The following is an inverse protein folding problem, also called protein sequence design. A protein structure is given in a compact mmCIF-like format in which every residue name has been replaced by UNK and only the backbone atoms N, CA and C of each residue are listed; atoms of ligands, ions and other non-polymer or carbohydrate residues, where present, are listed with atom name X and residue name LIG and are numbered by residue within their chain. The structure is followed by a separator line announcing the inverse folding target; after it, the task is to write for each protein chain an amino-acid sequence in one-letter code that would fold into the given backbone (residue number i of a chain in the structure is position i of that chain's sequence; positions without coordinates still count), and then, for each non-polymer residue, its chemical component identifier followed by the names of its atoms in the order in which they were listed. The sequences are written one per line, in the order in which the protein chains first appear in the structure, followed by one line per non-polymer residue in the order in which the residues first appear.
data_IF_411987613793
#
_entry.id   IF_411987613793
#
_cell.length_a   1.000
_cell.length_b   1.000
_cell.length_c   1.000
_cell.angle_alpha   90.00
_cell.angle_beta   90.00
_cell.angle_gamma   90.00
#
_symmetry.space_group_name_H-M   'P 1'
#
loop_
_entity.id
_entity.type
_entity.pdbx_description
1 polymer ?
#
# COMPACT_ATOMS: atom_id res chain seq x y z
N UNK A 1 31.04 -29.09 -30.66
CA UNK A 1 30.61 -29.54 -29.33
C UNK A 1 30.88 -27.61 -28.72
N UNK A 2 29.70 -27.36 -28.52
CA UNK A 2 29.65 -26.17 -27.66
C UNK A 2 29.63 -26.32 -26.30
N UNK A 3 30.04 -25.27 -25.29
CA UNK A 3 29.22 -24.92 -23.76
C UNK A 3 30.25 -23.51 -23.83
N UNK A 4 30.07 -22.44 -24.21
CA UNK A 4 29.94 -21.51 -23.42
C UNK A 4 28.99 -21.06 -22.30
N UNK A 5 30.06 -20.65 -21.15
CA UNK A 5 29.14 -20.46 -19.94
C UNK A 5 28.95 -19.38 -19.56
N UNK A 6 27.63 -18.90 -19.82
CA UNK A 6 26.91 -17.81 -19.74
C UNK A 6 26.80 -17.32 -17.83
N UNK A 7 27.22 -16.31 -17.27
CA UNK A 7 27.38 -15.48 -16.20
C UNK A 7 26.03 -15.71 -15.53
N UNK A 8 25.33 -16.10 -14.26
CA UNK A 8 24.69 -15.59 -13.58
C UNK A 8 24.36 -14.01 -13.61
N UNK A 9 22.91 -13.89 -14.10
CA UNK A 9 21.90 -13.08 -13.67
C UNK A 9 21.76 -12.63 -12.33
N UNK A 10 22.07 -11.95 -11.41
CA UNK A 10 21.74 -11.20 -9.69
C UNK A 10 20.19 -11.45 -9.87
N UNK A 11 19.75 -11.91 -8.73
CA UNK A 11 18.10 -11.93 -8.29
C UNK A 11 17.28 -10.78 -8.16
N UNK A 12 16.54 -11.19 -9.49
CA UNK A 12 15.50 -10.66 -9.60
C UNK A 12 14.44 -10.51 -8.55
N UNK A 13 14.49 -9.42 -7.32
CA UNK A 13 13.13 -9.60 -6.19
C UNK A 13 11.85 -9.42 -6.75
N UNK A 14 10.75 -9.86 -6.24
CA UNK A 14 9.27 -9.60 -6.64
C UNK A 14 9.22 -9.31 -7.63
N UNK A 15 8.97 -10.29 -8.55
CA UNK A 15 7.95 -10.60 -9.73
C UNK A 15 6.50 -10.56 -9.04
N UNK A 16 5.75 -9.91 -8.89
CA UNK A 16 4.00 -9.73 -9.08
C UNK A 16 3.71 -8.50 -9.22
N UNK A 17 3.27 -8.27 -10.56
CA UNK A 17 2.53 -7.17 -10.97
C UNK A 17 2.41 -7.46 -12.91
N UNK A 18 2.13 -8.85 -12.84
CA UNK A 18 1.78 -8.73 -14.41
C UNK A 18 0.67 -8.30 -14.66
N UNK A 19 0.94 -7.11 -15.09
CA UNK A 19 -0.07 -6.75 -16.14
C UNK A 19 -0.63 -7.75 -17.27
N UNK A 20 -1.42 -8.27 -17.38
CA UNK A 20 -2.19 -9.08 -18.17
C UNK A 20 -1.42 -9.21 -19.31
N UNK A 21 0.11 -10.32 -20.03
CA UNK A 21 0.32 -10.67 -20.66
C UNK A 21 -0.82 -11.60 -21.47
N UNK A 22 -1.93 -11.03 -21.96
CA UNK A 22 -2.69 -11.95 -23.20
C UNK A 22 -3.10 -10.85 -24.28
N UNK A 23 -2.28 -10.82 -25.26
CA UNK A 23 -2.37 -10.20 -26.65
C UNK A 23 -1.20 -9.18 -26.95
N UNK A 24 0.09 -10.36 -27.05
CA UNK A 24 1.30 -9.70 -27.63
C UNK A 24 0.43 -9.80 -29.50
N UNK A 25 -0.66 -8.42 -29.68
CA UNK A 25 -1.06 -7.91 -31.44
C UNK A 25 -0.20 -6.56 -30.85
N UNK A 26 0.63 -5.71 -31.43
CA UNK A 26 1.28 -4.57 -31.70
C UNK A 26 1.28 -3.42 -30.35
N UNK A 27 2.57 -3.88 -29.85
CA UNK A 27 3.63 -2.96 -29.53
C UNK A 27 4.59 -2.42 -30.29
N UNK A 28 3.20 -1.13 -31.13
CA UNK A 28 3.53 -0.50 -32.08
C UNK A 28 4.91 0.93 -31.21
N UNK A 29 5.12 1.71 -31.98
CA UNK A 29 6.04 2.78 -31.56
C UNK A 29 6.40 2.92 -29.70
N UNK A 30 7.61 2.21 -29.34
CA UNK A 30 8.31 2.46 -28.44
C UNK A 30 7.93 1.31 -27.85
N UNK A 31 8.15 0.21 -27.94
CA UNK A 31 8.40 -1.12 -27.67
C UNK A 31 9.56 -1.69 -27.85
N UNK A 32 10.18 -2.60 -27.04
CA UNK A 32 11.19 -3.08 -26.89
C UNK A 32 11.88 -3.39 -28.09
N UNK A 33 13.01 -3.13 -29.09
CA UNK A 33 13.11 -3.43 -30.65
C UNK A 33 13.89 -4.94 -30.42
N UNK A 34 13.10 -5.62 -31.01
CA UNK A 34 13.76 -7.12 -31.47
C UNK A 34 14.76 -6.17 -32.01
N UNK A 35 16.25 -7.51 -32.46
CA UNK A 35 17.31 -7.28 -33.39
C UNK A 35 16.82 -6.55 -34.77
N UNK A 36 16.24 -7.53 -35.43
CA UNK A 36 15.14 -7.31 -36.85
C UNK A 36 14.21 -5.85 -36.99
N UNK A 37 13.45 -5.44 -36.14
CA UNK A 37 13.36 -4.52 -35.96
C UNK A 37 14.40 -2.95 -35.65
N UNK A 38 15.02 -3.10 -34.82
CA UNK A 38 16.43 -2.50 -34.87
C UNK A 38 16.86 -1.71 -36.57
N UNK A 39 17.30 -3.44 -37.04
CA UNK A 39 17.87 -3.44 -38.14
C UNK A 39 17.27 -2.93 -39.35
N UNK A 40 15.87 -3.49 -39.41
CA UNK A 40 14.51 -2.30 -40.55
C UNK A 40 14.62 -0.71 -39.71
N UNK A 41 14.52 -0.52 -39.07
CA UNK A 41 14.31 0.83 -38.41
C UNK A 41 16.08 1.39 -38.87
N UNK A 42 16.77 1.13 -38.95
CA UNK A 42 18.74 1.46 -39.42
C UNK A 42 17.96 1.70 -40.63
N UNK A 43 17.89 0.54 -41.66
CA UNK A 43 18.25 0.75 -42.84
C UNK A 43 17.30 1.39 -43.47
N UNK A 44 15.89 1.85 -42.94
CA UNK A 44 15.19 3.00 -43.46
C UNK A 44 15.57 3.98 -42.99
N UNK A 45 16.07 4.48 -41.57
CA UNK A 45 17.10 5.84 -41.71
C UNK A 45 18.34 5.85 -42.97
N UNK A 46 18.98 4.93 -43.11
CA UNK A 46 19.87 5.07 -44.31
C UNK A 46 19.64 5.68 -45.59
N UNK A 47 17.84 4.87 -45.64
CA UNK A 47 17.93 4.97 -47.00
C UNK A 47 16.88 6.44 -47.20
N UNK A 48 16.33 7.15 -46.18
CA UNK A 48 15.86 8.40 -46.00
C UNK A 48 16.52 9.55 -45.62
N UNK A 49 17.84 9.38 -45.23
CA UNK A 49 18.75 10.10 -44.47
C UNK A 49 19.27 11.48 -45.74
N UNK A 50 19.55 11.19 -47.02
CA UNK A 50 20.12 12.00 -48.02
C UNK A 50 21.04 12.80 -47.70
N UNK A 51 22.07 13.73 -47.91
CA UNK A 51 22.75 14.34 -47.59
C UNK A 51 22.46 15.15 -45.98
N UNK A 52 22.93 14.97 -44.83
CA UNK A 52 23.42 16.10 -43.68
C UNK A 52 24.30 15.93 -43.00
N UNK A 53 24.50 17.17 -43.23
CA UNK A 53 25.59 17.47 -42.73
C UNK A 53 25.99 17.54 -41.59
N UNK A 54 25.44 17.34 -40.36
CA UNK A 54 25.01 17.12 -38.48
C UNK A 54 24.34 18.76 -38.04
N UNK A 55 23.71 19.48 -38.70
CA UNK A 55 23.40 20.66 -38.26
C UNK A 55 22.13 19.98 -37.76
N UNK A 56 21.44 21.34 -36.73
CA UNK A 56 19.92 21.03 -36.08
C UNK A 56 19.47 22.21 -35.55
N UNK A 57 18.02 21.45 -35.30
CA UNK A 57 17.30 22.66 -34.31
C UNK A 57 18.05 22.68 -32.83
N UNK A 58 18.01 23.79 -32.16
CA UNK A 58 18.20 23.61 -30.36
C UNK A 58 16.16 23.49 -29.90
N UNK A 59 16.10 22.18 -29.71
CA UNK A 59 14.99 21.56 -28.69
C UNK A 59 14.67 22.90 -27.97
N UNK A 60 13.14 22.62 -28.11
CA UNK A 60 12.50 23.49 -26.97
C UNK A 60 12.69 23.39 -25.87
N UNK A 61 13.15 24.29 -24.70
CA UNK A 61 13.58 24.30 -23.15
C UNK A 61 12.59 23.10 -22.74
N UNK A 62 12.89 22.26 -21.39
CA UNK A 62 12.28 21.53 -20.88
C UNK A 62 11.01 22.33 -19.92
N UNK A 63 9.96 21.46 -19.65
CA UNK A 63 8.74 22.38 -18.74
C UNK A 63 9.79 22.71 -17.46
N UNK A 64 8.81 24.11 -17.26
CA UNK A 64 9.89 24.33 -15.69
C UNK A 64 8.52 23.78 -14.45
N UNK A 65 7.83 23.26 -14.93
CA UNK A 65 6.64 22.39 -14.03
C UNK A 65 7.00 20.87 -13.66
N UNK A 66 7.32 20.85 -12.37
CA UNK A 66 7.90 19.22 -11.82
C UNK A 66 7.03 17.96 -12.55
N UNK A 67 5.42 18.27 -12.47
CA UNK A 67 4.42 17.03 -13.16
C UNK A 67 5.16 17.04 -14.57
N UNK A 68 4.85 17.81 -14.96
CA UNK A 68 5.42 17.67 -16.77
C UNK A 68 6.91 16.66 -16.84
N UNK A 69 7.98 17.32 -16.16
CA UNK A 69 9.08 16.37 -16.45
C UNK A 69 8.99 14.85 -15.64
N UNK A 70 8.19 14.59 -14.50
CA UNK A 70 8.00 13.35 -14.37
C UNK A 70 7.07 12.80 -15.08
N UNK A 71 6.12 13.09 -16.07
CA UNK A 71 5.22 12.46 -16.80
C UNK A 71 6.19 12.25 -18.25
N UNK A 72 7.49 13.17 -18.17
CA UNK A 72 7.95 12.49 -20.01
C UNK A 72 9.04 11.26 -20.05
N UNK A 73 9.12 10.83 -18.18
CA UNK A 73 9.62 9.56 -17.76
C UNK A 73 8.76 8.37 -18.00
N UNK A 74 9.89 7.12 -18.54
CA UNK A 74 8.93 6.12 -18.19
C UNK A 74 8.66 5.70 -16.97
N UNK A 75 7.88 4.68 -16.88
CA UNK A 75 7.08 4.83 -15.62
C UNK A 75 8.28 4.34 -14.76
N UNK A 76 9.02 3.17 -14.82
CA UNK A 76 9.78 2.65 -14.05
C UNK A 76 10.65 3.93 -13.79
N UNK A 77 11.24 4.82 -14.36
CA UNK A 77 12.30 5.92 -14.17
C UNK A 77 11.18 6.70 -13.24
N UNK A 78 9.86 7.12 -13.18
CA UNK A 78 9.41 8.23 -12.48
C UNK A 78 9.22 7.45 -10.97
N UNK A 79 8.67 5.78 -10.98
CA UNK A 79 8.91 5.24 -9.67
C UNK A 79 10.15 5.30 -9.04
N UNK A 80 11.39 5.10 -9.80
CA UNK A 80 12.65 5.29 -8.92
C UNK A 80 12.77 6.96 -8.62
N UNK A 81 12.33 7.92 -9.23
CA UNK A 81 12.55 9.49 -8.63
C UNK A 81 11.74 9.48 -7.44
N UNK A 82 10.18 8.91 -7.85
CA UNK A 82 9.63 9.32 -6.14
C UNK A 82 9.85 8.22 -5.05
N UNK A 83 10.52 7.28 -5.38
CA UNK A 83 10.49 6.08 -4.26
C UNK A 83 12.17 6.85 -3.66
N UNK A 84 13.15 7.57 -4.22
CA UNK A 84 14.16 8.62 -3.78
C UNK A 84 14.00 9.56 -2.85
N UNK A 85 12.91 10.10 -3.41
CA UNK A 85 12.47 11.58 -2.74
C UNK A 85 11.74 11.30 -1.55
N UNK A 86 10.91 9.45 -1.42
CA UNK A 86 10.38 9.11 -0.48
C UNK A 86 11.24 8.09 0.35
N UNK A 87 12.90 8.34 0.31
CA UNK A 87 13.59 7.07 0.97
C UNK A 87 13.73 7.47 2.50
N UNK A 88 13.70 6.97 2.96
CA UNK A 88 13.85 7.42 4.76
C UNK A 88 12.85 8.12 5.14
N UNK A 89 11.62 8.33 4.46
CA UNK A 89 10.58 8.74 5.07
C UNK A 89 9.57 8.28 6.31
N UNK A 90 9.67 6.69 6.13
CA UNK A 90 9.29 5.86 7.69
C UNK A 90 10.84 5.34 7.84
N UNK A 91 11.29 5.53 9.61
CA UNK A 91 12.22 4.68 10.21
C UNK A 91 11.23 3.86 10.91
N UNK A 92 12.20 2.49 11.14
CA UNK A 92 11.86 1.25 12.17
C UNK A 92 12.80 1.29 13.28
N UNK A 93 12.73 1.45 14.62
CA UNK A 93 13.40 1.37 15.62
C UNK A 93 13.02 0.45 16.77
N UNK A 94 13.24 0.79 17.75
CA UNK A 94 12.68 -0.31 18.80
C UNK A 94 13.24 -1.86 19.28
N UNK A 95 12.57 -2.50 19.97
CA UNK A 95 13.25 -3.81 19.94
C UNK A 95 12.21 -5.05 19.20
N UNK A 96 13.01 -6.02 19.74
CA UNK A 96 12.19 -7.34 18.99
C UNK A 96 10.89 -7.42 19.37
N UNK A 97 10.58 -7.00 21.06
CA UNK A 97 9.59 -7.06 21.48
C UNK A 97 8.64 -5.69 21.21
N UNK A 98 8.69 -4.53 20.50
CA UNK A 98 8.00 -3.74 20.89
C UNK A 98 8.74 -2.73 19.32
N UNK A 99 8.65 -3.34 17.88
CA UNK A 99 9.09 -2.43 16.81
C UNK A 99 8.02 -1.14 16.92
N UNK A 100 9.31 -0.11 16.72
CA UNK A 100 8.87 1.36 16.59
C UNK A 100 8.72 2.11 14.85
N UNK A 101 7.64 2.14 14.21
CA UNK A 101 7.46 3.15 13.42
C UNK A 101 7.28 4.31 13.57
N UNK A 102 7.97 5.13 12.36
CA UNK A 102 8.21 6.70 12.42
C UNK A 102 7.87 7.55 11.83
N UNK A 103 6.91 8.55 11.35
CA UNK A 103 6.74 9.28 10.20
C UNK A 103 5.85 10.58 10.21
N UNK A 104 6.94 11.96 10.29
CA UNK A 104 6.14 12.84 9.84
C UNK A 104 5.63 13.48 11.20
N UNK A 105 5.91 13.15 12.52
CA UNK A 105 5.05 13.55 13.99
C UNK A 105 4.29 11.96 14.27
N UNK A 106 3.91 11.37 13.10
CA UNK A 106 3.19 10.40 13.94
C UNK A 106 3.79 8.93 14.29
N UNK A 107 4.14 8.22 15.61
CA UNK A 107 4.40 6.73 15.43
C UNK A 107 3.89 5.88 16.10
N UNK A 108 4.02 5.24 15.76
CA UNK A 108 3.32 3.59 16.32
C UNK A 108 4.29 2.29 16.71
N UNK A 109 4.18 2.21 18.06
CA UNK A 109 5.03 1.02 18.71
C UNK A 109 3.95 -0.02 18.76
N UNK A 110 4.34 -1.24 18.09
CA UNK A 110 3.77 -2.34 18.30
C UNK A 110 4.26 -3.37 18.81
N UNK A 111 3.58 -3.63 20.41
CA UNK A 111 3.99 -5.28 21.01
C UNK A 111 4.38 -6.27 20.65
N UNK A 112 4.92 -6.82 20.41
CA UNK A 112 5.20 -8.36 19.58
C UNK A 112 4.31 -9.38 20.67
N UNK A 113 3.47 -10.10 19.58
CA UNK A 113 2.52 -10.93 20.44
C UNK A 113 3.39 -12.20 20.67
N UNK A 114 3.10 -12.77 21.89
CA UNK A 114 3.61 -14.03 22.14
C UNK A 114 3.27 -15.38 21.57
N UNK A 115 4.04 -16.02 21.28
CA UNK A 115 3.75 -17.91 20.98
C UNK A 115 3.19 -18.36 21.63
N UNK A 116 2.87 -18.32 22.41
CA UNK A 116 1.59 -19.36 23.39
C UNK A 116 0.51 -18.69 24.23
N UNK A 117 0.70 -17.49 23.54
CA UNK A 117 -0.72 -16.55 23.11
C UNK A 117 -0.95 -16.74 21.95
N UNK A 118 -0.52 -16.69 21.18
CA UNK A 118 -1.04 -16.88 19.72
C UNK A 118 -1.58 -18.48 20.10
N UNK A 119 -0.86 -19.25 20.39
CA UNK A 119 -1.31 -20.70 20.26
C UNK A 119 -2.88 -20.89 20.96
N UNK A 120 -2.99 -20.13 21.86
CA UNK A 120 -3.79 -20.15 23.24
C UNK A 120 -5.42 -19.13 22.43
N UNK A 121 -4.98 -17.75 22.43
CA UNK A 121 -5.89 -16.60 21.95
C UNK A 121 -6.34 -16.33 20.42
N UNK A 122 -5.47 -16.82 19.49
CA UNK A 122 -5.39 -16.40 18.07
C UNK A 122 -5.98 -17.74 17.08
N UNK A 123 -5.40 -19.03 17.19
CA UNK A 123 -5.65 -19.94 16.83
C UNK A 123 -7.05 -20.62 16.37
N UNK A 124 -7.69 -20.57 17.72
CA UNK A 124 -9.38 -20.74 17.54
C UNK A 124 -10.15 -19.93 16.27
N UNK A 125 -9.71 -18.72 16.82
CA UNK A 125 -10.32 -17.96 15.33
C UNK A 125 -9.79 -18.45 14.10
N UNK A 126 -8.70 -18.57 13.93
CA UNK A 126 -8.24 -19.11 12.67
C UNK A 126 -8.84 -20.03 11.89
N UNK A 127 -8.99 -21.33 13.21
CA UNK A 127 -9.61 -22.26 12.59
C UNK A 127 -10.89 -22.26 12.13
N UNK A 128 -11.28 -21.03 12.65
CA UNK A 128 -13.11 -21.08 12.30
C UNK A 128 -12.84 -20.15 11.07
N UNK A 129 -12.33 -19.59 11.20
CA UNK A 129 -12.03 -18.97 9.46
C UNK A 129 -11.50 -20.08 8.59
N UNK A 130 -11.37 -20.70 8.51
CA UNK A 130 -10.78 -22.19 7.49
C UNK A 130 -12.38 -22.47 7.08
N UNK A 131 -13.22 -22.37 7.65
CA UNK A 131 -14.66 -22.80 6.94
C UNK A 131 -15.04 -22.27 5.72
N UNK A 132 -14.20 -20.78 5.88
CA UNK A 132 -15.07 -20.15 4.63
C UNK A 132 -14.19 -20.05 3.53
N UNK A 133 -13.14 -20.91 4.02
CA UNK A 133 -12.15 -21.37 2.34
C UNK A 133 -12.67 -21.65 1.10
N UNK A 134 -13.67 -22.39 0.76
CA UNK A 134 -14.31 -22.66 -0.04
C UNK A 134 -14.82 -21.84 -1.04
N UNK A 135 -15.85 -20.41 -0.16
CA UNK A 135 -16.33 -19.44 -0.32
C UNK A 135 -15.52 -17.94 -1.01
N UNK A 136 -14.18 -18.21 -0.19
CA UNK A 136 -12.87 -17.06 -0.49
C UNK A 136 -12.01 -17.09 -1.18
N UNK A 137 -12.06 -18.27 -1.41
CA UNK A 137 -10.62 -19.28 -2.41
C UNK A 137 -10.38 -17.87 -3.66
N UNK A 138 -11.71 -17.97 -4.47
CA UNK A 138 -11.29 -17.20 -5.59
C UNK A 138 -10.98 -15.59 -5.47
N UNK A 139 -11.45 -14.55 -4.41
CA UNK A 139 -10.78 -13.34 -3.93
C UNK A 139 -9.25 -13.36 -3.12
N UNK A 140 -9.31 -14.91 -2.79
CA UNK A 140 -8.25 -14.65 -1.50
C UNK A 140 -6.99 -15.17 -3.25
N UNK A 141 -6.94 -15.59 -3.88
CA UNK A 141 -6.07 -16.41 -5.11
C UNK A 141 -5.85 -14.41 -5.96
N UNK A 142 -6.82 -14.20 -6.09
CA UNK A 142 -6.86 -12.84 -6.85
C UNK A 142 -6.15 -11.87 -6.49
N UNK A 143 -6.30 -11.60 -4.85
CA UNK A 143 -5.64 -10.57 -3.81
C UNK A 143 -4.45 -10.80 -3.63
N UNK A 144 -3.59 -11.55 -4.23
CA UNK A 144 -1.99 -12.58 -4.24
C UNK A 144 -1.72 -11.11 -5.40
N UNK A 145 -1.75 -10.82 -6.10
CA UNK A 145 -1.09 -10.03 -7.24
C UNK A 145 -2.01 -8.89 -7.58
N UNK A 146 -3.04 -8.56 -7.34
CA UNK A 146 -4.29 -7.45 -7.40
C UNK A 146 -5.00 -7.10 -6.76
N UNK A 147 -4.73 -6.29 -5.64
CA UNK A 147 -5.49 -5.71 -4.71
C UNK A 147 -6.58 -4.59 -5.23
N UNK A 148 -5.43 -3.99 -6.21
CA UNK A 148 -6.54 -2.55 -6.38
C UNK A 148 -7.80 -2.75 -7.44
N UNK A 149 -7.80 -3.58 -8.11
CA UNK A 149 -8.75 -3.90 -8.82
C UNK A 149 -9.77 -4.50 -8.38
N UNK A 150 -9.95 -4.74 -7.16
CA UNK A 150 -11.29 -4.85 -5.98
C UNK A 150 -11.39 -3.21 -5.72
N UNK A 151 -10.85 -2.33 -5.14
CA UNK A 151 -10.55 -1.14 -4.73
C UNK A 151 -11.41 -0.32 -6.25
N UNK A 152 -10.97 -0.85 -7.42
CA UNK A 152 -11.67 -0.55 -8.90
C UNK A 152 -12.96 -0.42 -8.94
N UNK A 153 -13.57 -1.59 -8.61
CA UNK A 153 -15.61 -1.90 -8.59
C UNK A 153 -15.85 -0.95 -7.72
N UNK A 154 -15.71 -0.02 -6.40
CA UNK A 154 -15.85 1.06 -5.53
C UNK A 154 -16.19 1.84 -6.19
N UNK A 155 -15.03 2.37 -6.28
CA UNK A 155 -14.37 4.07 -6.95
C UNK A 155 -14.54 4.17 -8.49
N UNK A 156 -14.41 3.38 -8.96
CA UNK A 156 -14.06 3.76 -10.35
C UNK A 156 -12.42 4.11 -11.04
N UNK A 157 -11.25 3.04 -10.22
CA UNK A 157 -10.22 3.15 -9.72
C UNK A 157 -9.70 2.77 -10.90
N UNK A 158 -9.41 3.48 -12.63
CA UNK A 158 -9.21 2.81 -13.66
C UNK A 158 -8.48 3.96 -14.22
N UNK A 159 -7.24 3.72 -15.68
CA UNK A 159 -6.34 4.56 -16.58
C UNK A 159 -7.29 5.76 -17.02
N UNK A 160 -8.32 5.62 -17.10
CA UNK A 160 -9.21 7.10 -17.57
C UNK A 160 -9.53 7.54 -16.72
N UNK A 161 -10.42 7.35 -15.60
CA UNK A 161 -10.63 8.02 -14.90
C UNK A 161 -10.11 8.26 -13.47
N UNK A 162 -8.88 7.72 -13.54
CA UNK A 162 -8.26 7.90 -12.22
C UNK A 162 -6.95 7.32 -12.13
N UNK A 163 -6.62 8.00 -13.50
CA UNK A 163 -4.79 7.94 -13.46
C UNK A 163 -4.24 8.53 -12.90
N UNK A 164 -4.37 9.59 -11.92
CA UNK A 164 -3.34 10.25 -11.14
C UNK A 164 -3.16 9.32 -9.60
N UNK A 165 -4.78 9.33 -9.23
CA UNK A 165 -4.70 8.45 -8.34
C UNK A 165 -4.25 7.34 -7.98
N UNK A 166 -4.31 6.16 -9.24
CA UNK A 166 -3.49 5.07 -9.50
C UNK A 166 -2.21 4.90 -9.58
N UNK A 167 -1.40 6.06 -10.07
CA UNK A 167 0.20 6.67 -10.02
C UNK A 167 0.43 6.76 -8.66
N UNK A 168 -0.44 7.50 -7.62
CA UNK A 168 -0.04 7.85 -6.31
C UNK A 168 -0.28 6.65 -5.47
N UNK A 169 -1.50 5.68 -5.86
CA UNK A 169 -1.55 4.25 -5.17
C UNK A 169 -0.28 3.53 -4.88
N UNK A 170 -0.06 3.33 -6.55
CA UNK A 170 1.37 2.83 -6.92
C UNK A 170 2.94 3.42 -5.89
N UNK A 171 3.05 4.70 -6.16
CA UNK A 171 4.20 4.55 -5.57
C UNK A 171 3.66 5.13 -3.69
N UNK A 172 2.33 4.66 -3.44
CA UNK A 172 2.43 4.70 -1.81
C UNK A 172 2.89 3.24 -1.57
N UNK A 173 2.40 2.35 -2.68
CA UNK A 173 2.53 0.93 -2.20
C UNK A 173 4.10 0.81 -2.09
N UNK A 174 5.11 1.55 -2.77
CA UNK A 174 6.62 1.51 -3.04
C UNK A 174 6.92 2.10 -1.79
N UNK A 175 6.37 2.78 -0.83
CA UNK A 175 6.41 3.55 0.44
C UNK A 175 6.45 2.59 1.93
N UNK A 176 5.19 2.21 1.45
CA UNK A 176 4.65 1.60 2.66
C UNK A 176 5.25 -0.11 2.94
N UNK A 177 5.62 -0.59 1.93
CA UNK A 177 5.91 -2.39 1.52
C UNK A 177 7.62 -1.88 2.88
N UNK A 178 7.92 -0.84 2.49
CA UNK A 178 9.62 -0.26 3.30
C UNK A 178 9.14 -0.93 4.59
N UNK A 179 8.59 -0.14 5.57
CA UNK A 179 8.35 -0.13 7.01
C UNK A 179 8.16 -1.65 7.54
N UNK A 180 6.98 -2.22 6.78
CA UNK A 180 6.17 -3.55 6.83
C UNK A 180 7.18 -4.37 6.93
N UNK A 181 7.71 -4.47 5.77
CA UNK A 181 9.10 -5.84 6.15
C UNK A 181 10.15 -5.31 7.15
N UNK A 182 10.64 -4.27 7.69
CA UNK A 182 11.40 -4.14 8.84
C UNK A 182 11.00 -4.80 9.67
N UNK A 183 9.27 -3.83 10.28
CA UNK A 183 8.39 -4.25 11.49
C UNK A 183 9.00 -5.91 11.27
N UNK A 184 8.19 -6.87 10.52
CA UNK A 184 8.23 -8.33 10.21
C UNK A 184 9.43 -9.10 10.78
N UNK A 185 10.55 -8.25 10.08
CA UNK A 185 12.12 -8.89 10.34
C UNK A 185 12.53 -8.64 11.73
N UNK A 186 11.67 -7.55 12.48
CA UNK A 186 12.12 -6.91 14.28
C UNK A 186 11.10 -8.14 15.13
N UNK A 187 10.21 -8.08 14.63
CA UNK A 187 9.04 -8.94 15.46
C UNK A 187 9.28 -10.82 15.19
N UNK A 188 9.73 -10.88 14.25
CA UNK A 188 9.58 -12.37 13.42
C UNK A 188 9.28 -13.22 13.99
N UNK A 189 7.70 -13.12 14.16
CA UNK A 189 6.37 -13.56 14.48
C UNK A 189 6.13 -14.83 13.66
N UNK A 190 6.47 -16.57 14.25
CA UNK A 190 6.12 -17.21 13.62
C UNK A 190 4.66 -17.38 13.13
N UNK A 191 4.46 -17.95 11.84
CA UNK A 191 3.15 -18.69 10.83
C UNK A 191 2.28 -19.25 11.68
N UNK A 192 1.25 -19.60 11.58
CA UNK A 192 0.10 -20.16 11.74
C UNK A 192 0.37 -21.77 11.47
N UNK A 193 1.00 -22.24 10.37
CA UNK A 193 1.66 -23.41 9.74
C UNK A 193 2.65 -23.89 10.82
N UNK A 194 3.31 -23.09 11.66
CA UNK A 194 4.54 -23.32 12.39
C UNK A 194 4.24 -24.15 13.80
N UNK A 195 2.52 -23.84 14.22
CA UNK A 195 1.84 -24.14 14.94
C UNK A 195 0.86 -25.51 15.22
N UNK A 196 0.67 -25.51 13.73
CA UNK A 196 -0.21 -27.54 13.36
C UNK A 196 0.12 -27.79 11.70
N UNK A 197 0.55 -28.71 11.79
CA UNK A 197 0.62 -29.39 10.23
C UNK A 197 -1.03 -28.98 9.98
N UNK A 198 -2.39 -29.21 10.82
CA UNK A 198 -3.26 -29.21 10.26
C UNK A 198 -4.15 -27.74 9.66
N UNK A 199 -2.73 -26.60 9.90
CA UNK A 199 -3.09 -25.38 9.44
C UNK A 199 -3.82 -25.72 7.54
N UNK A 200 -2.80 -26.39 6.95
CA UNK A 200 -2.61 -26.81 5.47
C UNK A 200 -2.94 -25.12 4.79
N UNK A 201 -2.00 -24.15 4.91
CA UNK A 201 -2.23 -22.91 4.09
C UNK A 201 -2.78 -22.84 2.57
N UNK A 202 -3.91 -22.23 2.07
CA UNK A 202 -3.87 -22.52 0.96
C UNK A 202 -3.16 -21.93 -0.13
N UNK A 203 -2.31 -20.78 0.17
CA UNK A 203 -1.52 -19.82 -0.76
C UNK A 203 0.09 -20.28 -0.38
N UNK A 204 1.25 -19.89 -0.83
CA UNK A 204 2.40 -20.28 -0.59
C UNK A 204 2.67 -19.26 0.42
N UNK A 205 3.49 -19.60 1.71
CA UNK A 205 3.42 -18.86 2.85
C UNK A 205 4.68 -18.37 2.50
N UNK A 206 4.99 -16.77 2.63
CA UNK A 206 6.01 -15.87 2.66
C UNK A 206 7.09 -16.78 4.06
N UNK A 207 8.80 -16.46 3.04
CA UNK A 207 9.46 -16.55 4.17
C UNK A 207 10.16 -15.59 4.89
N UNK A 208 9.00 -14.36 5.30
CA UNK A 208 9.21 -13.69 6.34
C UNK A 208 8.30 -13.68 7.85
N UNK A 209 8.28 -13.48 8.84
CA UNK A 209 7.48 -13.23 9.42
C UNK A 209 5.74 -13.22 9.36
N UNK A 210 4.74 -13.05 10.49
CA UNK A 210 3.32 -13.03 10.24
C UNK A 210 3.32 -11.44 10.56
N UNK A 211 3.44 -11.40 11.86
CA UNK A 211 2.91 -9.89 12.05
C UNK A 211 3.86 -8.81 11.89
N UNK A 212 3.30 -7.55 11.72
CA UNK A 212 1.45 -7.45 10.68
C UNK A 212 1.54 -8.37 9.88
N UNK A 213 0.38 -8.32 9.04
CA UNK A 213 -0.33 -8.90 8.22
C UNK A 213 -0.14 -7.98 6.98
N UNK A 214 0.67 -7.75 5.78
CA UNK A 214 1.04 -6.86 4.54
C UNK A 214 -0.30 -6.78 4.10
N UNK A 215 -0.64 -7.38 3.41
CA UNK A 215 -2.48 -7.26 2.55
C UNK A 215 -3.09 -6.73 3.56
N UNK A 216 -3.22 -6.52 4.83
CA UNK A 216 -3.91 -5.78 5.54
C UNK A 216 -2.77 -4.32 5.47
N UNK A 217 -1.88 -3.95 5.76
CA UNK A 217 -1.13 -2.71 6.14
C UNK A 217 -1.04 -2.28 4.76
N UNK A 218 -0.97 -2.80 3.44
CA UNK A 218 -0.91 -2.50 2.13
C UNK A 218 -2.71 -1.95 2.03
N UNK A 219 -3.64 -2.73 2.00
CA UNK A 219 -4.78 -2.49 1.93
C UNK A 219 -5.43 -0.95 2.85
N UNK A 220 -4.98 -0.85 3.73
CA UNK A 220 -5.48 0.16 4.95
C UNK A 220 -5.10 1.34 4.57
N UNK A 221 -3.42 1.41 3.82
CA UNK A 221 -2.66 2.21 3.45
C UNK A 221 -3.99 2.78 2.26
N UNK A 222 -4.10 2.03 1.77
CA UNK A 222 -4.80 2.42 0.31
C UNK A 222 -6.30 2.96 0.69
N UNK A 223 -7.29 2.48 1.28
CA UNK A 223 -8.62 2.44 2.44
C UNK A 223 -8.32 3.99 2.97
N UNK A 224 -7.21 4.63 3.72
CA UNK A 224 -6.80 5.36 3.88
C UNK A 224 -6.78 7.25 3.08
N UNK A 225 -5.77 6.77 2.32
CA UNK A 225 -5.53 7.76 0.94
C UNK A 225 -7.18 7.49 0.36
N UNK A 226 -7.62 7.05 -0.36
CA UNK A 226 -8.78 7.22 -1.34
C UNK A 226 -9.47 7.99 -0.24
N UNK A 227 -10.10 7.38 0.87
CA UNK A 227 -10.80 8.29 1.47
C UNK A 227 -10.71 9.87 1.71
N UNK A 228 -9.37 9.84 2.03
CA UNK A 228 -8.75 11.33 2.14
C UNK A 228 -8.52 12.16 0.50
N UNK A 229 -8.86 11.44 0.13
CA UNK A 229 -8.91 11.88 -1.63
C UNK A 229 -10.27 12.17 -1.46
N UNK A 230 -11.17 11.75 -1.35
CA UNK A 230 -12.49 11.97 -1.15
C UNK A 230 -13.22 12.87 -0.41
N UNK A 231 -12.46 13.34 0.60
CA UNK A 231 -12.73 14.42 1.53
C UNK A 231 -12.32 15.30 1.33
N UNK A 232 -10.77 15.34 0.57
CA UNK A 232 -10.34 16.80 0.51
C UNK A 232 -10.73 17.29 -1.04
N UNK A 233 -11.18 16.58 -1.73
CA UNK A 233 -11.63 17.19 -3.05
C UNK A 233 -12.66 17.65 -2.71
N UNK A 234 -13.56 17.44 -1.99
CA UNK A 234 -15.02 18.21 -1.36
C UNK A 234 -14.63 19.24 -0.79
N UNK A 235 -14.46 18.97 0.30
CA UNK A 235 -13.46 20.41 1.17
C UNK A 235 -11.81 20.54 1.58
N UNK A 236 -12.15 21.55 -0.15
CA UNK A 236 -10.23 21.90 0.39
C UNK A 236 -9.62 22.99 1.36
N UNK A 237 -10.63 23.27 2.07
CA UNK A 237 -10.18 24.11 3.34
C UNK A 237 -10.18 23.26 4.62
N UNK A 238 -10.93 22.04 4.48
CA UNK A 238 -10.35 21.38 5.80
C UNK A 238 -9.37 20.31 5.85
N UNK A 239 -9.18 19.77 6.79
CA UNK A 239 -8.28 18.47 7.40
C UNK A 239 -9.11 17.19 6.84
N UNK A 240 -8.50 17.08 5.62
CA UNK A 240 -8.88 15.49 5.92
C UNK A 240 -8.81 14.24 6.69
N UNK A 241 -7.60 13.93 7.32
CA UNK A 241 -7.17 13.51 8.45
C UNK A 241 -8.24 13.33 9.59
N UNK A 242 -8.51 14.63 10.11
CA UNK A 242 -9.25 15.06 10.88
C UNK A 242 -10.74 14.44 10.63
N UNK A 243 -11.41 14.59 9.97
CA UNK A 243 -12.77 14.35 9.25
C UNK A 243 -12.65 12.62 8.93
N UNK A 244 -11.57 12.43 8.37
CA UNK A 244 -11.44 10.50 8.22
C UNK A 244 -11.54 10.12 9.65
N UNK A 245 -10.62 10.73 10.69
CA UNK A 245 -10.92 10.24 12.38
C UNK A 245 -12.35 10.59 12.76
N UNK A 246 -12.81 11.51 12.66
CA UNK A 246 -14.15 11.62 13.26
C UNK A 246 -15.23 10.83 12.48
N UNK A 247 -15.49 10.13 11.56
CA UNK A 247 -16.29 9.31 10.69
C UNK A 247 -15.83 7.63 10.99
N UNK A 248 -14.33 7.31 10.71
CA UNK A 248 -14.00 6.18 11.32
C UNK A 248 -14.47 5.45 12.81
N UNK A 249 -14.53 6.89 13.73
CA UNK A 249 -14.91 6.85 15.32
C UNK A 249 -16.33 6.59 15.50
N UNK A 250 -17.13 7.05 14.36
CA UNK A 250 -18.65 7.61 14.89
C UNK A 250 -19.31 6.19 15.22
N UNK A 251 -20.13 6.29 16.16
CA UNK A 251 -20.81 5.36 16.62
C UNK A 251 -22.18 5.13 16.03
N UNK A 252 -22.64 6.16 15.16
CA UNK A 252 -23.78 6.31 14.49
C UNK A 252 -23.34 5.83 13.17
N UNK A 253 -24.48 4.60 12.47
CA UNK A 253 -24.28 4.88 11.11
C UNK A 253 -24.45 5.83 10.06
N UNK A 254 -23.45 5.65 9.36
CA UNK A 254 -22.69 6.96 8.80
C UNK A 254 -24.44 7.15 7.61
N UNK A 255 -23.68 8.90 7.24
CA UNK A 255 -24.47 9.27 5.67
C UNK A 255 -24.44 8.23 4.77
N UNK A 256 -24.38 9.01 3.77
CA UNK A 256 -24.67 8.01 2.24
C UNK A 256 -23.51 8.95 1.62
N UNK A 257 -22.70 9.78 2.54
CA UNK A 257 -21.72 10.46 1.99
C UNK A 257 -20.27 9.80 2.70
N UNK A 258 -20.30 9.44 3.95
CA UNK A 258 -19.57 8.64 5.02
C UNK A 258 -19.20 7.49 4.26
N UNK A 259 -20.35 6.69 3.91
CA UNK A 259 -20.08 5.05 3.04
C UNK A 259 -18.88 5.13 1.90
N UNK A 260 -18.61 6.49 1.22
CA UNK A 260 -17.68 6.82 0.29
C UNK A 260 -16.22 6.57 0.75
N UNK A 261 -16.53 6.89 2.51
CA UNK A 261 -14.97 7.15 2.80
C UNK A 261 -15.07 5.63 3.62
N UNK A 262 -16.04 4.78 3.97
CA UNK A 262 -16.56 3.08 5.18
C UNK A 262 -15.60 1.95 4.61
N UNK A 263 -16.39 2.37 2.63
CA UNK A 263 -16.66 1.14 1.82
C UNK A 263 -14.61 0.57 1.51
N UNK A 264 -14.12 1.82 1.53
CA UNK A 264 -12.44 1.52 0.90
C UNK A 264 -11.91 0.79 2.29
N UNK A 265 -12.60 1.28 3.47
CA UNK A 265 -12.13 0.19 5.32
C UNK A 265 -12.78 -1.13 4.70
N UNK A 266 -13.98 -1.12 4.42
CA UNK A 266 -14.52 -2.25 4.38
C UNK A 266 -13.94 -3.11 3.54
N UNK A 267 -13.31 -2.68 2.47
CA UNK A 267 -12.58 -3.82 1.45
C UNK A 267 -11.34 -4.33 2.24
N UNK A 268 -11.27 -3.35 2.82
CA UNK A 268 -9.65 -3.27 3.26
C UNK A 268 -9.85 -4.63 4.60
N UNK A 269 -10.47 -4.95 5.75
CA UNK A 269 -10.83 -5.39 6.38
C UNK A 269 -11.06 -6.78 5.60
N UNK A 270 -11.70 -7.11 4.73
CA UNK A 270 -12.24 -8.04 4.11
C UNK A 270 -10.88 -8.81 3.30
N UNK A 271 -10.00 -8.15 2.71
CA UNK A 271 -8.66 -8.38 2.35
C UNK A 271 -7.73 -9.12 3.37
N UNK A 272 -7.91 -8.53 4.74
CA UNK A 272 -7.32 -8.65 5.49
C UNK A 272 -7.75 -9.93 6.29
N UNK A 273 -9.06 -10.38 6.36
CA UNK A 273 -9.61 -11.44 6.65
C UNK A 273 -9.23 -12.56 6.26
N UNK A 274 -9.58 -12.43 4.38
CA UNK A 274 -9.19 -13.22 3.54
C UNK A 274 -7.63 -13.78 4.33
N UNK A 275 -6.48 -13.44 4.72
CA UNK A 275 -5.24 -14.13 4.99
C UNK A 275 -5.67 -14.68 6.13
N UNK A 276 -6.25 -14.77 6.64
CA UNK A 276 -6.76 -15.59 8.11
C UNK A 276 -7.25 -17.09 7.46
N UNK A 277 -8.51 -16.41 7.05
CA UNK A 277 -9.28 -17.80 5.92
C UNK A 277 -8.53 -18.33 5.13
N UNK A 278 -6.53 -18.04 4.69
CA UNK A 278 -6.15 -18.44 3.64
C UNK A 278 -5.38 -19.62 5.02
N UNK A 279 -5.30 -19.07 5.86
CA UNK A 279 -4.45 -19.87 7.14
C UNK A 279 -2.92 -19.37 6.75
N UNK A 280 -2.79 -18.10 6.39
CA UNK A 280 -1.15 -17.37 6.67
C UNK A 280 -0.78 -16.44 7.37
N UNK A 281 -1.91 -15.59 7.94
CA UNK A 281 -1.63 -14.88 9.10
C UNK A 281 -2.87 -15.10 10.52
N UNK A 282 -2.42 -14.95 11.63
CA UNK A 282 -3.27 -14.60 12.75
C UNK A 282 -3.95 -13.18 12.49
N UNK A 283 -5.83 -13.55 13.34
CA UNK A 283 -6.54 -12.10 13.30
C UNK A 283 -6.03 -11.07 14.08
N UNK A 284 -5.03 -11.08 14.71
CA UNK A 284 -4.31 -9.96 15.83
C UNK A 284 -2.94 -9.39 14.26
N UNK A 285 -2.58 -10.25 13.18
CA UNK A 285 -1.80 -9.72 12.50
C UNK A 285 -2.67 -8.54 11.28
N UNK A 286 -3.99 -9.15 11.14
CA UNK A 286 -4.65 -8.18 10.37
C UNK A 286 -5.04 -6.71 11.01
N UNK A 287 -5.04 -7.10 12.41
CA UNK A 287 -5.66 -5.70 13.59
C UNK A 287 -4.50 -4.50 13.23
N UNK A 288 -3.25 -5.29 13.45
CA UNK A 288 -1.92 -4.87 13.57
C UNK A 288 -1.37 -3.59 12.28
N UNK A 289 -1.89 -4.55 11.01
CA UNK A 289 -1.51 -4.58 9.69
C UNK A 289 -2.45 -3.23 9.75
N UNK A 290 -3.82 -3.29 9.90
CA UNK A 290 -4.80 -2.22 9.48
C UNK A 290 -4.21 -0.88 10.37
N UNK A 291 -3.65 -1.03 11.71
CA UNK A 291 -3.51 0.04 12.32
C UNK A 291 -2.03 0.59 11.83
N UNK A 292 -1.11 -0.44 11.13
CA UNK A 292 -0.08 0.08 10.57
C UNK A 292 -0.13 0.71 9.36
N UNK A 293 -1.07 0.08 8.50
CA UNK A 293 -1.61 0.47 6.99
C UNK A 293 -2.24 2.21 7.43
N UNK A 294 -3.10 2.43 8.34
CA UNK A 294 -4.03 3.38 8.77
C UNK A 294 -2.40 4.72 9.03
N UNK A 295 -2.13 4.33 9.94
CA UNK A 295 -0.94 5.26 10.42
C UNK A 295 -0.02 5.89 9.26
N UNK A 296 0.38 4.91 8.48
CA UNK A 296 1.05 4.90 7.16
C UNK A 296 0.31 5.93 6.08
N UNK A 297 -0.94 5.60 5.82
CA UNK A 297 -1.47 6.75 5.30
C UNK A 297 -2.16 7.84 5.39
N UNK A 298 -1.90 8.08 6.89
CA UNK A 298 -2.85 9.20 7.61
C UNK A 298 -0.92 10.41 7.60
N UNK A 299 0.00 9.41 7.40
CA UNK A 299 1.47 10.34 7.91
C UNK A 299 1.58 10.82 5.67
N UNK A 300 1.35 9.84 5.19
CA UNK A 300 1.65 10.21 3.43
C UNK A 300 0.53 10.81 3.34
N UNK A 301 -0.49 11.85 3.88
CA UNK A 301 -1.25 13.04 3.51
C UNK A 301 -0.77 13.73 3.77
N UNK A 302 0.46 14.55 4.43
CA UNK A 302 1.15 15.73 4.21
C UNK A 302 1.81 15.63 3.19
N UNK A 303 3.07 15.04 2.88
CA UNK A 303 3.45 15.24 1.53
C UNK A 303 2.75 15.11 0.02
N UNK A 304 1.22 14.40 0.10
CA UNK A 304 0.68 14.14 -0.55
C UNK A 304 -0.27 15.12 -0.98
N UNK A 305 -0.90 15.77 0.02
CA UNK A 305 -2.26 16.85 0.31
C UNK A 305 -2.03 18.13 1.22
N UNK A 306 -1.30 17.68 2.12
CA UNK A 306 -0.62 19.00 2.69
C UNK A 306 -1.24 18.83 4.30
N UNK A 307 -2.23 18.16 4.41
CA UNK A 307 -3.33 17.76 5.62
C UNK A 307 -2.21 16.76 6.61
N UNK A 308 -1.99 16.96 7.80
CA UNK A 308 -1.20 16.44 8.75
C UNK A 308 -2.31 15.89 10.19
N UNK A 309 -1.41 15.15 10.88
CA UNK A 309 -1.62 14.31 12.20
C UNK A 309 -0.30 14.48 12.97
N UNK A 310 -0.49 14.69 14.29
CA UNK A 310 0.55 14.44 15.57
C UNK A 310 0.69 13.55 16.45
N UNK A 311 0.93 12.35 16.57
CA UNK A 311 0.38 11.32 17.88
C UNK A 311 1.08 10.19 17.69
N UNK A 312 1.29 9.62 19.04
CA UNK A 312 1.92 8.13 19.63
C UNK A 312 0.46 7.40 19.27
N UNK A 313 0.88 6.16 18.49
CA UNK A 313 0.35 5.12 18.27
C UNK A 313 0.80 4.22 19.67
N UNK A 314 0.48 3.71 20.80
CA UNK A 314 0.89 2.94 21.64
C UNK A 314 0.00 1.80 22.17
N UNK A 315 -0.29 0.80 21.37
CA UNK A 315 -1.13 -0.19 21.77
C UNK A 315 -0.80 -1.00 23.04
N UNK A 316 -1.53 -1.15 24.10
CA UNK A 316 -1.01 -1.94 25.12
C UNK A 316 -1.26 -3.71 24.75
N UNK A 317 -0.19 -4.25 25.60
CA UNK A 317 0.56 -5.59 25.50
C UNK A 317 -0.83 -6.34 24.89
N UNK A 318 -1.11 -7.64 23.66
CA UNK A 318 -2.43 -7.65 23.49
C UNK A 318 -2.80 -8.83 24.80
N UNK A 319 -4.30 -9.57 24.11
CA UNK A 319 -4.44 -10.40 25.13
C UNK A 319 -4.55 -10.14 26.65
N UNK A 320 -5.04 -8.65 27.13
CA UNK A 320 -5.01 -8.42 28.26
C UNK A 320 -6.87 -7.39 28.60
N UNK A 321 -6.89 -6.94 29.76
CA UNK A 321 -8.02 -6.15 29.36
C UNK A 321 -8.53 -5.15 29.41
N UNK A 322 -6.95 -4.57 28.88
CA UNK A 322 -7.07 -3.22 28.52
C UNK A 322 -7.92 -2.77 27.24
N UNK A 323 -8.21 -1.63 27.33
CA UNK A 323 -9.47 -1.07 26.17
C UNK A 323 -8.13 -1.09 24.52
N UNK A 324 -7.14 -0.86 25.15
CA UNK A 324 -5.87 -0.27 23.79
C UNK A 324 -5.19 -2.02 23.55
N UNK A 325 -5.88 -2.90 24.55
CA UNK A 325 -5.15 -3.99 23.77
C UNK A 325 -6.07 -4.80 23.04
N UNK A 326 -4.97 -5.69 22.22
CA UNK A 326 -6.32 -6.50 20.88
C UNK A 326 -6.15 -7.98 21.26
N UNK A 327 -7.66 -8.25 21.59
CA UNK A 327 -7.97 -9.43 22.42
C UNK A 327 -8.25 -10.54 21.22
N UNK A 328 -9.06 -10.42 20.08
CA UNK A 328 -10.53 -11.35 19.73
C UNK A 328 -9.93 -11.88 18.89
N UNK A 329 -10.79 -12.05 17.77
CA UNK A 329 -11.31 -12.42 16.08
C UNK A 329 -11.27 -11.06 15.51
N UNK A 330 -11.09 -10.63 14.13
CA UNK A 330 -10.75 -9.72 13.46
C UNK A 330 -11.87 -9.18 12.60
N UNK A 331 -12.69 -8.45 12.99
CA UNK A 331 -13.89 -7.52 12.08
C UNK A 331 -13.18 -6.44 11.63
N UNK A 332 -14.07 -4.99 10.89
CA UNK A 332 -13.53 -4.07 10.63
C UNK A 332 -14.22 -2.98 11.92
N UNK A 333 -15.42 -3.65 12.81
CA UNK A 333 -16.14 -2.95 13.78
C UNK A 333 -15.21 -3.21 15.12
N UNK A 334 -14.49 -4.40 15.27
CA UNK A 334 -13.63 -4.36 16.11
C UNK A 334 -12.69 -3.34 16.39
N UNK A 335 -11.60 -3.45 14.96
CA UNK A 335 -10.94 -2.42 14.54
C UNK A 335 -11.31 -1.03 15.16
N UNK A 336 -12.55 -0.23 14.53
CA UNK A 336 -12.36 0.80 14.82
C UNK A 336 -12.80 1.48 16.19
N UNK A 337 -13.68 0.49 17.31
CA UNK A 337 -13.31 0.49 18.84
C UNK A 337 -12.47 0.13 19.38
N UNK A 338 -11.11 -0.77 18.66
CA UNK A 338 -9.62 -0.64 18.88
C UNK A 338 -8.98 0.82 18.63
N UNK A 339 -9.36 1.22 17.96
CA UNK A 339 -8.96 2.59 16.84
C UNK A 339 -9.31 3.49 17.96
N UNK A 340 -10.71 3.85 18.26
CA UNK A 340 -10.65 4.91 19.13
C UNK A 340 -10.72 5.03 20.75
N UNK A 341 -9.74 4.00 20.94
CA UNK A 341 -9.02 3.69 22.54
C UNK A 341 -7.48 4.18 22.20
N UNK A 342 -6.83 4.22 20.68
CA UNK A 342 -5.92 4.33 20.66
C UNK A 342 -5.52 6.05 20.60
N UNK A 343 -6.76 6.70 20.19
CA UNK A 343 -6.42 8.22 19.38
C UNK A 343 -6.19 9.29 20.88
N UNK A 344 -6.26 10.17 20.44
CA UNK A 344 -6.05 11.46 21.41
C UNK A 344 -7.28 11.98 22.26
N UNK A 345 -7.53 12.19 23.31
CA UNK A 345 -8.38 12.90 23.65
C UNK A 345 -9.09 14.53 22.76
N UNK A 346 -8.17 15.41 22.23
CA UNK A 346 -8.25 15.95 21.70
C UNK A 346 -7.53 15.94 20.32
N UNK A 347 -8.14 16.06 19.52
CA UNK A 347 -8.07 15.44 18.00
C UNK A 347 -7.88 17.02 17.22
N UNK A 348 -8.35 17.78 17.67
CA UNK A 348 -7.91 19.32 16.89
C UNK A 348 -6.02 19.50 17.51
N UNK A 349 -6.22 19.32 18.75
CA UNK A 349 -4.89 20.07 19.19
C UNK A 349 -3.73 18.39 18.12
N UNK A 350 -3.81 17.60 18.06
CA UNK A 350 -3.08 17.03 17.11
C UNK A 350 -3.14 16.91 15.71
N UNK A 351 -3.58 17.82 15.08
CA UNK A 351 -4.29 18.18 13.71
C UNK A 351 -3.35 19.16 13.30
N UNK A 352 -2.37 19.04 12.27
CA UNK A 352 -1.26 19.56 11.65
C UNK A 352 -1.92 20.09 10.03
N UNK A 353 -1.03 21.11 9.59
CA UNK A 353 -0.68 20.78 8.31
C UNK A 353 0.67 21.02 8.00
N UNK A 354 1.09 20.84 7.08
CA UNK A 354 2.54 21.39 6.23
C UNK A 354 2.71 21.54 4.67
N UNK A 355 4.28 21.37 4.43
CA UNK A 355 4.23 21.41 2.74
C UNK A 355 4.41 19.83 2.61
N UNK A 356 3.63 19.56 0.78
CA UNK A 356 3.79 18.74 0.66
C UNK A 356 4.95 18.59 -0.22
N UNK A 357 5.06 16.89 -0.45
CA UNK A 357 6.71 16.44 -0.95
C UNK A 357 6.45 17.45 -2.61
N UNK A 358 7.57 17.63 -2.96
CA UNK A 358 8.02 17.93 -4.50
C UNK A 358 7.11 16.95 -5.79
N UNK A 359 7.57 15.60 -4.91
CA UNK A 359 7.23 14.83 -6.76
C UNK A 359 5.89 14.15 -6.27
N UNK A 360 5.72 13.77 -4.88
CA UNK A 360 4.83 12.67 -4.29
C UNK A 360 3.69 14.16 -4.62
N UNK A 361 3.79 15.11 -3.83
CA UNK A 361 2.84 16.43 -3.96
C UNK A 361 2.47 16.65 -5.27
N UNK A 362 3.38 16.63 -6.17
CA UNK A 362 2.65 16.43 -7.64
C UNK A 362 1.65 16.22 -8.06
N UNK A 363 2.07 14.37 -8.05
CA UNK A 363 1.10 13.31 -8.21
C UNK A 363 -0.30 13.84 -7.29
N UNK A 364 -0.49 13.78 -6.07
CA UNK A 364 -1.12 14.06 -5.10
C UNK A 364 -1.80 15.35 -5.49
N UNK A 365 -1.30 16.02 -6.23
CA UNK A 365 -2.14 17.68 -6.44
C UNK A 365 -3.25 16.99 -8.02
N UNK A 366 -2.25 16.27 -8.64
CA UNK A 366 -3.15 15.92 -10.00
C UNK A 366 -3.87 14.77 -9.46
N UNK A 367 -3.94 13.70 -8.95
CA UNK A 367 -5.01 12.89 -7.95
C UNK A 367 -5.91 13.26 -7.43
N UNK A 368 -5.56 14.87 -6.80
CA UNK A 368 -6.97 15.03 -6.16
C UNK A 368 -7.67 16.50 -7.67
N UNK A 369 -7.23 16.39 -8.25
CA UNK A 369 -8.75 16.62 -9.59
C UNK A 369 -9.49 15.69 -10.13
N UNK A 370 -8.81 14.77 -9.69
CA UNK A 370 -10.28 13.57 -10.16
C UNK A 370 -11.15 13.55 -9.03
N UNK A 371 -11.38 13.93 -8.29
CA UNK A 371 -11.67 13.60 -6.45
C UNK A 371 -13.07 15.14 -6.41
N UNK A 372 -12.94 16.07 -7.25
CA UNK A 372 -13.79 17.60 -7.14
C UNK A 372 -12.80 18.46 -7.24
#
# INVERSE_FOLDING_TARGET
MATLGIHGIHGIHGIHGIHGIHGIHGIHSGGGAGPLASNALGVTAEGLLGYWDGTGETPAAPSGAVIDRLQALQPDARAAAVAQEMSGFFTVTGTSAAPRVSGRGITLTLPTPGADDLGTHQLPYLRSAMDLRADRLGEIVLQTGDMLGFFGSQIHLDNYSRRWTLELLARVYDVVIQPEQAVKLAASVPRPSAYSPKVQPMIQTPGHGSCPSGHATEAFAFATLLSLMWLKGRAPGENAVRGLIDILIAETPGSAAEENVLMPFALAARIADNRTVAGVHFPIDSAYGGLLGFMLGISLARPALGDGFTHDFAPAAPFTEDAAAWNGGFTLEAWREWLRALLPADLDAATASGRRARLLGAIGTQALREWG
#
